data_IF_900614089189
#
_entry.id   IF_900614089189
#
_cell.length_a   1.000
_cell.length_b   1.000
_cell.length_c   1.000
_cell.angle_alpha   90.00
_cell.angle_beta   90.00
_cell.angle_gamma   90.00
#
_symmetry.space_group_name_H-M   'P 1'
#
loop_
_entity.id
_entity.type
_entity.pdbx_description
1 polymer ?
#
# COMPACT_ATOMS: atom_id res chain seq x y z
N UNK A 1 8.33 16.08 -18.97
CA UNK A 1 7.80 15.73 -17.49
C UNK A 1 8.93 15.40 -16.78
N UNK A 2 7.86 16.47 -15.75
CA UNK A 2 8.73 16.50 -14.13
C UNK A 2 8.67 14.99 -13.23
N UNK A 3 10.11 14.90 -13.60
CA UNK A 3 10.40 13.62 -12.36
C UNK A 3 9.71 13.42 -11.10
N UNK A 4 8.60 12.21 -11.09
CA UNK A 4 8.32 11.96 -9.74
C UNK A 4 8.97 11.61 -9.09
N UNK A 5 8.43 12.16 -7.48
CA UNK A 5 9.30 11.90 -6.75
C UNK A 5 8.32 10.86 -5.38
N UNK A 6 8.49 9.72 -5.90
CA UNK A 6 7.95 8.80 -5.09
C UNK A 6 7.62 8.72 -3.51
N UNK A 7 9.02 9.17 -3.06
CA UNK A 7 9.22 9.48 -1.96
C UNK A 7 8.06 10.51 -1.05
N UNK A 8 8.45 11.61 -1.67
CA UNK A 8 7.03 12.66 -1.35
C UNK A 8 5.86 11.89 -1.11
N UNK A 9 4.79 11.83 -2.13
CA UNK A 9 4.31 10.38 -2.24
C UNK A 9 3.78 9.52 -1.44
N UNK A 10 4.39 8.86 -1.08
CA UNK A 10 4.43 7.54 0.29
C UNK A 10 4.32 8.51 1.36
N UNK A 11 5.23 9.61 1.81
CA UNK A 11 5.25 10.49 3.22
C UNK A 11 3.50 11.12 3.14
N UNK A 12 3.19 11.38 2.02
CA UNK A 12 1.97 11.87 2.27
C UNK A 12 1.16 11.29 2.64
N UNK A 13 1.22 10.32 1.97
CA UNK A 13 -0.19 9.02 2.19
C UNK A 13 -0.34 8.56 3.83
N UNK A 14 1.36 8.25 4.19
CA UNK A 14 1.54 7.98 5.33
C UNK A 14 0.89 9.07 6.64
N UNK A 15 1.09 10.56 6.47
CA UNK A 15 0.64 11.75 7.27
C UNK A 15 -0.92 11.55 7.06
N UNK A 16 -1.49 10.98 5.80
CA UNK A 16 -2.80 11.21 5.68
C UNK A 16 -3.71 9.88 6.45
N UNK A 17 -3.02 8.35 6.60
CA UNK A 17 -2.92 7.54 7.38
C UNK A 17 -3.28 7.76 8.76
N UNK A 18 -2.54 8.17 9.29
CA UNK A 18 -2.03 8.26 10.71
C UNK A 18 -3.12 9.93 11.37
N UNK A 19 -3.25 10.75 9.99
CA UNK A 19 -4.34 11.34 10.07
C UNK A 19 -5.88 11.17 10.91
N UNK A 20 -6.20 9.91 9.72
CA UNK A 20 -7.40 9.42 9.74
C UNK A 20 -7.98 8.60 10.92
N UNK A 21 -6.25 8.02 11.37
CA UNK A 21 -6.12 7.17 12.44
C UNK A 21 -6.25 8.00 13.99
N UNK A 22 -5.87 9.15 13.96
CA UNK A 22 -6.23 10.32 14.58
C UNK A 22 -7.69 10.25 15.62
N UNK A 23 -7.77 10.57 14.42
CA UNK A 23 -9.67 10.84 14.31
C UNK A 23 -10.38 9.55 14.42
N UNK A 24 -10.06 8.17 14.13
CA UNK A 24 -10.92 7.26 14.27
C UNK A 24 -10.25 6.33 15.21
N UNK A 25 -9.34 7.05 16.41
CA UNK A 25 -9.28 6.34 17.51
C UNK A 25 -9.89 5.75 18.93
N UNK A 26 -11.43 5.66 18.45
CA UNK A 26 -12.38 5.03 19.56
C UNK A 26 -13.20 4.45 18.68
N UNK A 27 -13.18 4.05 17.76
CA UNK A 27 -13.59 3.19 16.60
C UNK A 27 -13.66 1.55 16.58
N UNK A 28 -14.33 0.55 16.38
CA UNK A 28 -14.19 -0.84 16.39
C UNK A 28 -13.24 -1.34 15.21
N UNK A 29 -12.99 -2.88 15.88
CA UNK A 29 -12.01 -3.33 15.03
C UNK A 29 -12.65 -4.22 13.78
N UNK A 30 -11.70 -3.91 12.95
CA UNK A 30 -11.72 -5.02 11.62
C UNK A 30 -11.60 -6.00 12.01
N UNK A 31 -12.86 -6.67 11.11
CA UNK A 31 -12.80 -8.31 11.53
C UNK A 31 -12.97 -8.72 9.93
N UNK A 32 -12.23 -9.75 9.66
CA UNK A 32 -12.10 -10.55 8.60
C UNK A 32 -12.30 -12.17 8.91
N UNK A 33 -13.45 -12.26 7.66
CA UNK A 33 -13.71 -13.73 7.86
C UNK A 33 -12.74 -14.81 6.66
N UNK A 34 -12.29 -15.30 6.77
CA UNK A 34 -11.52 -16.57 5.84
C UNK A 34 -11.99 -18.24 6.10
N UNK A 35 -12.86 -18.43 5.86
CA UNK A 35 -12.92 -20.30 5.37
C UNK A 35 -13.24 -20.49 7.51
N UNK A 36 -14.05 -19.84 7.97
CA UNK A 36 -14.63 -19.53 9.39
C UNK A 36 -13.53 -19.63 10.55
N UNK A 37 -12.51 -19.06 9.88
CA UNK A 37 -11.35 -18.10 10.84
C UNK A 37 -11.88 -16.56 10.95
N UNK A 38 -12.40 -16.00 12.04
CA UNK A 38 -12.13 -14.54 11.95
C UNK A 38 -10.86 -14.34 12.83
N UNK A 39 -10.33 -13.40 12.10
CA UNK A 39 -9.10 -12.45 12.42
C UNK A 39 -9.55 -11.07 12.73
N UNK A 40 -9.16 -10.90 13.97
CA UNK A 40 -9.85 -9.72 14.40
C UNK A 40 -8.15 -8.37 14.76
N UNK A 41 -8.30 -7.04 14.05
CA UNK A 41 -7.31 -6.60 13.72
C UNK A 41 -7.76 -5.26 14.64
N UNK A 42 -7.27 -4.34 15.56
CA UNK A 42 -7.94 -3.02 15.91
C UNK A 42 -7.26 -2.44 14.84
N UNK A 43 -8.42 -1.43 14.53
CA UNK A 43 -8.04 -0.37 13.72
C UNK A 43 -6.90 0.77 13.70
N UNK A 44 -6.63 1.01 14.73
CA UNK A 44 -5.29 1.17 15.68
C UNK A 44 -3.96 0.77 15.17
N UNK A 45 -4.21 -0.50 15.36
CA UNK A 45 -2.77 -1.28 14.81
C UNK A 45 -2.70 -1.40 13.20
N UNK A 46 -3.64 -1.75 12.26
CA UNK A 46 -3.82 -1.89 11.11
C UNK A 46 -3.56 -0.09 10.75
N UNK A 47 -4.11 0.55 11.55
CA UNK A 47 -3.25 2.10 11.04
C UNK A 47 -1.83 2.59 10.97
N UNK A 48 -1.06 2.14 12.47
CA UNK A 48 0.21 2.25 12.54
C UNK A 48 0.58 1.15 11.62
N UNK A 49 0.71 0.01 11.60
CA UNK A 49 1.03 -0.89 10.58
C UNK A 49 1.58 -0.13 9.22
N UNK A 50 0.15 -0.28 9.00
CA UNK A 50 0.06 0.79 7.55
C UNK A 50 0.93 2.02 6.89
N UNK A 51 0.53 2.84 7.99
CA UNK A 51 1.18 4.24 8.09
C UNK A 51 2.86 3.88 8.13
N UNK A 52 3.33 3.34 9.05
CA UNK A 52 4.88 2.92 9.60
C UNK A 52 5.01 2.25 8.12
N UNK A 53 4.60 1.41 7.08
CA UNK A 53 4.88 0.64 5.85
C UNK A 53 5.15 1.74 5.06
N UNK A 54 3.92 2.86 5.16
CA UNK A 54 4.45 3.74 3.81
C UNK A 54 5.34 4.93 4.38
N UNK A 55 6.02 5.04 5.35
CA UNK A 55 7.16 5.92 5.63
C UNK A 55 8.36 4.98 5.40
N UNK A 56 8.46 3.96 5.83
CA UNK A 56 9.54 2.76 5.26
C UNK A 56 10.07 2.84 3.77
N UNK A 57 8.57 2.87 3.34
CA UNK A 57 8.74 2.55 1.56
C UNK A 57 9.01 3.80 0.81
N UNK A 58 8.74 5.23 1.50
CA UNK A 58 9.43 6.41 1.36
C UNK A 58 10.55 6.89 1.74
N UNK A 59 11.11 6.30 2.91
CA UNK A 59 12.61 6.48 3.16
C UNK A 59 13.60 5.68 2.24
N UNK A 60 12.83 4.36 1.87
CA UNK A 60 13.93 3.49 0.48
C UNK A 60 13.98 4.50 -0.53
N UNK A 61 12.65 5.06 -1.64
CA UNK A 61 12.75 5.87 -2.23
C UNK A 61 13.77 7.01 -2.18
N UNK A 62 13.89 7.79 -1.05
CA UNK A 62 14.64 9.32 -0.48
C UNK A 62 16.28 8.43 -0.61
N UNK A 63 16.31 7.21 0.11
CA UNK A 63 17.93 6.79 -0.23
C UNK A 63 18.21 7.07 -1.65
N UNK A 64 17.48 5.88 -1.94
CA UNK A 64 17.43 5.96 -3.78
C UNK A 64 17.90 7.04 -4.47
N UNK A 65 17.11 8.00 -4.38
CA UNK A 65 17.65 9.68 -5.02
C UNK A 65 18.49 9.82 -4.61
N UNK A 66 19.34 9.46 -3.27
CA UNK A 66 20.62 10.06 -3.18
C UNK A 66 21.63 9.31 -3.48
N UNK A 67 21.32 7.98 -3.71
CA UNK A 67 22.74 6.96 -4.88
C UNK A 67 22.30 7.15 -6.12
N UNK A 68 23.60 6.37 -6.68
CA UNK A 68 23.83 6.07 -8.34
C UNK A 68 23.12 4.91 -8.62
N UNK A 69 22.18 4.61 -8.06
CA UNK A 69 20.83 3.51 -8.55
C UNK A 69 19.85 4.05 -8.79
N UNK A 70 20.10 3.60 -10.68
CA UNK A 70 18.50 4.20 -11.36
C UNK A 70 17.78 3.03 -11.46
N UNK A 71 16.17 3.40 -11.31
CA UNK A 71 15.25 2.30 -11.36
C UNK A 71 14.77 2.60 -12.21
N UNK A 72 14.38 1.09 -12.55
CA UNK A 72 13.18 1.43 -13.65
C UNK A 72 12.09 2.34 -13.60
N UNK A 73 12.35 3.27 -14.26
CA UNK A 73 10.92 4.43 -13.80
C UNK A 73 9.34 4.04 -14.47
N UNK A 74 9.63 3.12 -15.07
CA UNK A 74 7.98 2.63 -15.61
C UNK A 74 7.40 2.04 -14.10
N UNK A 75 8.41 0.86 -13.96
CA UNK A 75 8.12 -0.27 -12.40
C UNK A 75 7.77 0.68 -11.50
N UNK A 76 8.65 1.88 -11.24
CA UNK A 76 8.33 2.54 -10.29
C UNK A 76 7.23 3.65 -10.08
N UNK A 77 6.70 3.86 -11.30
CA UNK A 77 5.11 4.34 -11.53
C UNK A 77 4.32 3.62 -11.24
N UNK A 78 4.18 2.68 -11.43
CA UNK A 78 3.51 1.02 -11.36
C UNK A 78 3.35 1.13 -10.00
N UNK A 79 4.39 1.04 -9.19
CA UNK A 79 4.29 0.73 -7.82
C UNK A 79 3.94 1.59 -7.08
N UNK A 80 4.32 3.24 -7.58
CA UNK A 80 3.97 4.03 -7.02
C UNK A 80 2.37 4.68 -6.89
N UNK A 81 2.09 4.33 -8.01
CA UNK A 81 0.12 4.78 -8.41
C UNK A 81 -0.27 3.78 -7.99
N UNK A 82 0.03 2.00 -7.83
CA UNK A 82 -0.93 0.99 -7.28
C UNK A 82 -0.99 1.59 -6.24
N UNK A 83 0.65 1.21 -5.38
CA UNK A 83 0.35 1.26 -4.01
C UNK A 83 -0.44 2.63 -3.12
N UNK A 84 -0.51 3.77 -3.63
CA UNK A 84 -1.28 4.88 -3.42
C UNK A 84 -3.01 4.45 -3.39
N UNK A 85 -3.46 4.00 -4.67
CA UNK A 85 -4.61 3.57 -5.41
C UNK A 85 -5.11 2.56 -4.43
N UNK A 86 -4.35 1.68 -4.00
CA UNK A 86 -4.66 0.56 -3.19
C UNK A 86 -5.07 1.08 -2.01
N UNK A 87 -4.71 1.63 -1.52
CA UNK A 87 -5.33 2.04 -0.31
C UNK A 87 -6.11 3.25 -0.27
N UNK A 88 -6.65 3.62 -0.97
CA UNK A 88 -7.71 4.98 -1.18
C UNK A 88 -8.82 4.25 -1.71
N UNK A 89 -8.87 3.42 -2.72
CA UNK A 89 -9.69 2.22 -2.72
C UNK A 89 -10.32 1.57 -1.74
N UNK A 90 -9.17 0.99 -0.65
CA UNK A 90 -9.49 0.00 0.54
C UNK A 90 -10.36 1.54 0.89
N UNK A 91 -10.25 2.60 1.66
CA UNK A 91 -10.85 3.71 2.33
C UNK A 91 -12.40 3.67 1.96
N UNK A 92 -12.42 3.88 0.57
CA UNK A 92 -13.48 4.25 -0.24
C UNK A 92 -14.57 3.04 -0.09
N UNK A 93 -13.99 1.93 0.05
CA UNK A 93 -14.86 0.55 0.24
C UNK A 93 -15.47 0.38 1.65
N UNK A 94 -14.58 0.27 2.56
CA UNK A 94 -14.88 0.10 3.46
C UNK A 94 -16.05 1.49 4.25
N UNK A 95 -16.06 2.65 3.78
CA UNK A 95 -16.69 3.98 3.89
C UNK A 95 -17.94 3.54 3.26
N UNK A 96 -17.93 2.52 1.79
CA UNK A 96 -19.17 2.40 0.92
C UNK A 96 -19.85 2.03 1.84
N UNK A 97 -19.04 0.37 2.37
CA UNK A 97 -19.76 -0.73 3.17
C UNK A 97 -20.54 -0.33 4.67
N UNK A 98 -20.28 0.49 5.23
CA UNK A 98 -20.02 1.00 6.62
C UNK A 98 -21.39 1.72 6.59
N UNK A 99 -21.54 2.30 5.19
CA UNK A 99 -22.94 3.31 4.98
C UNK A 99 -24.26 1.73 4.25
N UNK A 100 -23.96 0.64 3.62
CA UNK A 100 -24.66 -0.09 3.01
C UNK A 100 -25.27 -0.86 3.88
N UNK A 101 -24.52 -1.60 4.54
CA UNK A 101 -24.56 -2.46 5.81
C UNK A 101 -25.54 -1.87 6.94
N UNK A 102 -25.64 -0.59 7.03
CA UNK A 102 -26.96 -0.06 8.11
C UNK A 102 -28.13 0.58 7.29
N UNK A 103 -28.11 -0.36 5.82
CA UNK A 103 -29.16 -0.05 4.92
C UNK A 103 -29.75 -1.49 4.73
N UNK A 104 -29.05 -2.82 4.23
CA UNK A 104 -29.30 -3.39 3.23
C UNK A 104 -28.99 -5.26 4.22
N UNK A 105 -30.42 -5.21 5.04
CA UNK A 105 -30.49 -6.78 4.96
C UNK A 105 -31.01 -7.07 3.58
N UNK A 106 -30.50 -8.48 3.09
CA UNK A 106 -30.61 -9.53 2.31
C UNK A 106 -30.02 -8.54 0.90
N UNK A 107 -28.73 -9.08 0.44
CA UNK A 107 -28.30 -9.33 -1.01
C UNK A 107 -27.09 -9.82 -1.15
N UNK A 108 -27.69 -11.21 -1.27
CA UNK A 108 -26.65 -12.32 -1.13
C UNK A 108 -25.41 -12.63 -2.47
N UNK A 109 -25.96 -11.64 -3.67
CA UNK A 109 -25.20 -12.29 -4.78
C UNK A 109 -24.10 -10.81 -5.01
N UNK A 110 -23.46 -9.71 -3.80
CA UNK A 110 -22.46 -8.75 -4.02
C UNK A 110 -20.96 -9.56 -3.44
N UNK A 111 -19.78 -9.24 -3.81
CA UNK A 111 -18.76 -9.76 -3.74
C UNK A 111 -18.32 -8.95 -2.38
N UNK A 112 -18.49 -9.95 -1.32
CA UNK A 112 -18.63 -9.47 0.40
C UNK A 112 -17.11 -8.62 0.62
N UNK A 113 -17.82 -8.07 1.61
CA UNK A 113 -16.67 -6.87 1.80
C UNK A 113 -15.10 -7.63 2.19
N UNK A 114 -15.42 -9.15 2.97
CA UNK A 114 -13.90 -9.86 2.82
C UNK A 114 -13.42 -10.46 1.92
N UNK A 115 -14.00 -10.63 0.68
CA UNK A 115 -13.54 -10.49 -0.30
C UNK A 115 -13.08 -9.69 -1.24
N UNK A 116 -13.59 -8.66 -1.21
CA UNK A 116 -13.13 -7.17 -1.23
C UNK A 116 -11.23 -6.61 -1.07
N UNK A 117 -11.52 -6.98 0.76
CA UNK A 117 -10.78 -6.68 1.60
C UNK A 117 -9.58 -7.67 1.07
N UNK A 118 -9.61 -8.99 0.47
CA UNK A 118 -8.43 -10.12 0.39
C UNK A 118 -7.91 -9.73 -0.50
N UNK A 119 -8.82 -9.16 -1.96
CA UNK A 119 -8.33 -8.69 -3.40
C UNK A 119 -7.46 -8.09 -3.49
N UNK A 120 -7.96 -6.70 -2.71
CA UNK A 120 -6.81 -5.59 -2.12
C UNK A 120 -5.36 -5.86 -1.94
N UNK A 121 -5.83 -6.44 -0.34
CA UNK A 121 -4.24 -7.36 0.14
C UNK A 121 -3.84 -8.19 -0.87
N UNK A 122 -3.88 -9.01 -1.62
CA UNK A 122 -3.18 -9.36 -2.91
C UNK A 122 -2.47 -8.50 -3.92
N UNK A 123 -3.47 -7.79 -4.22
CA UNK A 123 -2.98 -6.63 -4.89
C UNK A 123 -2.32 -5.63 -4.71
N UNK A 124 -2.02 -4.93 -3.51
CA UNK A 124 -1.07 -4.74 -2.79
C UNK A 124 0.20 -5.58 -2.72
N UNK A 125 -0.08 -6.58 -2.30
CA UNK A 125 1.34 -7.43 -1.76
C UNK A 125 2.40 -7.93 -2.99
N UNK A 126 0.95 -8.30 -4.22
CA UNK A 126 2.13 -8.22 -5.59
C UNK A 126 2.88 -6.80 -6.08
N UNK A 127 2.53 -5.63 -5.94
CA UNK A 127 3.18 -4.91 -6.50
C UNK A 127 4.23 -4.21 -5.10
N UNK A 128 4.53 -4.94 -3.88
CA UNK A 128 5.09 -4.89 -3.29
C UNK A 128 6.52 -5.82 -4.21
N UNK A 129 6.29 -6.79 -4.72
CA UNK A 129 6.78 -7.75 -4.61
C UNK A 129 8.23 -7.10 -6.04
N UNK A 130 6.79 -6.53 -7.06
CA UNK A 130 7.20 -6.09 -7.77
C UNK A 130 8.45 -4.66 -7.93
N UNK A 131 8.57 -3.70 -6.60
CA UNK A 131 9.26 -2.91 -5.89
C UNK A 131 10.98 -3.94 -6.11
N UNK A 132 10.46 -4.83 -5.15
CA UNK A 132 11.83 -5.61 -4.90
C UNK A 132 12.49 -5.90 -6.15
N UNK A 133 11.38 -6.24 -6.72
CA UNK A 133 12.15 -7.11 -8.05
C UNK A 133 12.85 -5.78 -8.99
N UNK A 134 12.27 -4.51 -9.23
CA UNK A 134 13.15 -3.67 -9.59
C UNK A 134 13.91 -2.73 -8.76
N UNK A 135 14.45 -3.16 -7.60
CA UNK A 135 15.19 -2.69 -6.95
C UNK A 135 16.62 -3.46 -7.23
N UNK A 136 16.14 -5.34 -7.03
CA UNK A 136 17.13 -6.08 -7.88
C UNK A 136 18.08 -5.72 -8.90
N UNK A 137 16.91 -5.37 -9.95
CA UNK A 137 17.56 -5.16 -11.16
C UNK A 137 18.76 -4.07 -11.10
N UNK A 138 18.37 -3.48 -10.76
CA UNK A 138 18.68 -1.93 -10.37
C UNK A 138 20.28 -1.87 -9.49
N UNK A 139 20.19 -2.87 -9.18
CA UNK A 139 21.49 -3.16 -8.33
C UNK A 139 22.17 -3.92 -8.86
N UNK A 140 22.28 -4.97 -9.69
CA UNK A 140 22.58 -6.26 -10.28
C UNK A 140 23.13 -5.33 -11.94
N UNK A 141 22.72 -4.23 -12.44
CA UNK A 141 23.08 -3.13 -13.51
C UNK A 141 24.11 -2.77 -12.80
N UNK A 142 24.09 -2.03 -11.90
CA UNK A 142 25.16 -0.67 -11.24
C UNK A 142 26.17 -1.91 -11.27
N UNK A 143 25.86 -2.96 -10.48
CA UNK A 143 27.31 -3.66 -9.87
C UNK A 143 27.72 -4.25 -11.52
N UNK A 144 27.59 -4.66 -12.83
CA UNK A 144 27.98 -4.84 -13.92
C UNK A 144 28.51 -3.92 -14.63
N UNK A 145 27.96 -2.52 -14.58
CA UNK A 145 28.59 -1.67 -15.34
C UNK A 145 30.00 -0.92 -14.96
N UNK A 146 29.70 -0.73 -13.03
CA UNK A 146 30.93 -0.71 -12.69
C UNK A 146 32.35 -1.76 -12.62
N UNK A 147 32.28 -3.01 -12.93
CA UNK A 147 33.16 -3.94 -13.08
C UNK A 147 33.74 -3.88 -14.17
N UNK A 148 32.96 -3.07 -15.34
CA UNK A 148 33.79 -3.22 -16.95
C UNK A 148 34.44 -1.61 -16.56
N UNK A 149 34.27 -0.77 -16.50
CA UNK A 149 35.41 0.39 -16.12
C UNK A 149 36.38 0.23 -15.11
N UNK A 150 36.77 -0.93 -14.58
CA UNK A 150 38.18 -1.27 -13.68
C UNK A 150 38.58 -2.25 -14.91
#
# INVERSE_FOLDING_TARGET
MRPIKPNIYFWITSIIIFVIGFFDYNTDSIVINIHDTYYVISNLDFIILSGSFYVIIGFIYWILSKSSLNLNVFLTKIHTTTSIFCFLIFMIGIFYYSITENKFIMLDDSLSMDAFIVIIFIIFSFIQILFIINLCTSMLAHFYFNKKLK
#
